data_IF_778879574643
#
_entry.id   IF_778879574643
#
_cell.length_a   1.000
_cell.length_b   1.000
_cell.length_c   1.000
_cell.angle_alpha   90.00
_cell.angle_beta   90.00
_cell.angle_gamma   90.00
#
_symmetry.space_group_name_H-M   'P 1'
#
loop_
_entity.id
_entity.type
_entity.pdbx_description
1 polymer ?
#
# COMPACT_ATOMS: atom_id res chain seq x y z
N UNK A 1 -15.61 19.76 -2.31
CA UNK A 1 -15.77 18.25 -1.86
C UNK A 1 -14.15 17.79 -1.60
N UNK A 2 -14.34 17.05 -0.43
CA UNK A 2 -12.96 16.46 -0.07
C UNK A 2 -12.32 15.60 -1.41
N UNK A 3 -11.15 15.85 -1.66
CA UNK A 3 -10.40 15.25 -2.79
C UNK A 3 -10.86 13.23 -2.63
N UNK A 4 -11.72 13.02 -3.44
CA UNK A 4 -11.71 11.41 -3.25
C UNK A 4 -10.75 10.35 -4.51
N UNK A 5 -9.32 11.54 -3.96
CA UNK A 5 -8.63 11.01 -5.20
C UNK A 5 -7.10 10.53 -4.36
N UNK A 6 -7.28 10.44 -3.03
CA UNK A 6 -6.36 10.06 -2.01
C UNK A 6 -5.51 8.52 -1.97
N UNK A 7 -4.55 8.62 -2.91
CA UNK A 7 -4.24 6.58 -2.77
C UNK A 7 -3.09 6.55 -1.37
N UNK A 8 -3.06 5.58 -0.89
CA UNK A 8 -1.74 5.41 -0.27
C UNK A 8 -1.48 3.62 -0.93
N UNK A 9 -0.15 3.44 -0.48
CA UNK A 9 0.31 1.89 -0.30
C UNK A 9 0.36 1.10 0.57
N UNK A 10 -0.25 0.13 0.35
CA UNK A 10 -0.15 -1.41 1.60
C UNK A 10 0.94 -2.23 0.96
N UNK A 11 1.68 -3.13 1.54
CA UNK A 11 3.11 -3.69 1.60
C UNK A 11 2.27 -5.13 2.52
N UNK A 12 1.96 -6.10 1.98
CA UNK A 12 1.88 -7.68 3.02
C UNK A 12 3.55 -7.91 3.24
N UNK A 13 3.85 -8.11 4.08
CA UNK A 13 5.40 -8.68 3.93
C UNK A 13 5.54 -9.91 4.04
N UNK A 14 6.94 -10.33 3.67
CA UNK A 14 7.04 -11.60 3.42
C UNK A 14 6.66 -12.55 4.88
N UNK A 15 6.72 -12.58 6.20
CA UNK A 15 6.41 -13.11 6.92
C UNK A 15 4.59 -12.69 6.98
N UNK A 16 4.04 -12.06 6.63
CA UNK A 16 2.03 -12.05 6.55
C UNK A 16 1.88 -13.00 5.13
N UNK A 17 2.56 -12.95 4.02
CA UNK A 17 2.52 -13.70 3.25
C UNK A 17 2.86 -15.45 4.10
N UNK A 18 3.65 -15.83 4.45
CA UNK A 18 4.39 -17.27 4.76
C UNK A 18 3.14 -17.41 5.57
N UNK A 19 2.35 -16.31 6.86
CA UNK A 19 0.79 -16.45 7.14
C UNK A 19 -0.16 -16.33 7.05
N UNK A 20 -0.57 -16.66 5.42
CA UNK A 20 -1.52 -16.53 4.71
C UNK A 20 -2.27 -15.42 5.51
N UNK A 21 -2.00 -14.23 5.24
CA UNK A 21 -2.91 -13.11 5.60
C UNK A 21 -3.34 -12.03 4.34
N UNK A 22 -3.07 -12.63 3.47
CA UNK A 22 -2.74 -11.22 2.63
C UNK A 22 -4.82 -11.46 2.33
N UNK A 23 -5.54 -12.17 1.79
CA UNK A 23 -6.85 -12.36 1.62
C UNK A 23 -7.53 -11.24 3.14
N UNK A 24 -7.35 -11.80 4.13
CA UNK A 24 -7.83 -11.28 5.42
C UNK A 24 -7.56 -10.04 5.36
N UNK A 25 -6.32 -9.75 4.82
CA UNK A 25 -5.74 -7.34 4.60
C UNK A 25 -6.50 -7.34 3.83
N UNK A 26 -6.77 -7.50 2.68
CA UNK A 26 -7.57 -7.29 1.14
C UNK A 26 -8.80 -7.11 1.81
N UNK A 27 -9.52 -8.01 2.56
CA UNK A 27 -10.90 -8.07 3.72
C UNK A 27 -11.41 -7.06 4.02
N UNK A 28 -10.38 -6.37 5.18
CA UNK A 28 -10.47 -5.76 5.98
C UNK A 28 -10.97 -4.15 4.81
N UNK A 29 -10.01 -4.17 4.03
CA UNK A 29 -9.63 -2.21 3.50
C UNK A 29 -10.64 -2.28 2.73
N UNK A 30 -11.30 -3.59 1.88
CA UNK A 30 -12.49 -3.86 0.85
C UNK A 30 -13.84 -3.39 1.85
N UNK A 31 -13.90 -4.35 3.08
CA UNK A 31 -15.10 -4.10 3.92
C UNK A 31 -15.10 -2.68 4.65
N UNK A 32 -13.88 -1.45 4.46
CA UNK A 32 -13.83 -0.42 4.76
C UNK A 32 -14.44 0.90 3.54
N UNK A 33 -14.76 -0.01 3.09
CA UNK A 33 -14.85 0.94 1.69
C UNK A 33 -14.41 1.78 0.62
N UNK A 34 -12.69 0.83 0.80
CA UNK A 34 -11.48 1.64 0.29
C UNK A 34 -11.39 1.27 -1.12
N UNK A 35 -11.41 1.11 -2.29
CA UNK A 35 -11.76 1.23 -3.65
C UNK A 35 -9.83 0.49 -3.77
N UNK A 36 -10.02 -0.94 -3.94
CA UNK A 36 -8.51 -1.52 -4.70
C UNK A 36 -8.23 -0.74 -6.24
N UNK A 37 -7.29 -0.57 -6.58
CA UNK A 37 -6.87 0.30 -8.19
C UNK A 37 -5.42 -0.19 -8.66
N UNK A 38 -4.67 -0.99 -7.70
CA UNK A 38 -3.48 -1.77 -8.40
C UNK A 38 -3.12 -2.84 -7.37
N UNK A 39 -2.88 -3.70 -7.77
CA UNK A 39 -2.33 -5.24 -6.51
C UNK A 39 -1.20 -6.18 -7.24
N UNK A 40 -0.24 -6.62 -6.70
CA UNK A 40 0.97 -7.22 -7.14
C UNK A 40 1.99 -8.29 -6.39
N UNK A 41 2.22 -9.04 -6.87
CA UNK A 41 2.96 -10.02 -5.92
C UNK A 41 4.19 -9.87 -6.47
N UNK A 42 5.28 -9.83 -5.98
CA UNK A 42 6.86 -9.69 -6.10
C UNK A 42 7.80 -9.89 -4.95
N UNK A 43 8.78 -10.48 -5.54
CA UNK A 43 9.96 -10.68 -4.78
C UNK A 43 10.49 -9.29 -4.86
N UNK A 44 10.84 -8.34 -3.61
CA UNK A 44 11.86 -6.93 -3.55
C UNK A 44 13.14 -7.23 -3.83
N UNK A 45 13.73 -6.49 -4.71
CA UNK A 45 15.16 -6.06 -4.61
C UNK A 45 15.80 -5.86 -3.50
N UNK A 46 16.93 -5.77 -2.82
CA UNK A 46 17.47 -4.80 -2.22
C UNK A 46 17.64 -3.79 -2.56
N UNK A 47 18.18 -3.28 -4.03
CA UNK A 47 18.24 -1.75 -4.71
C UNK A 47 16.65 -1.46 -4.35
N UNK A 48 15.66 -2.04 -4.35
CA UNK A 48 13.98 -0.84 -4.20
C UNK A 48 13.81 -1.04 -2.92
N UNK A 49 14.16 -1.74 -1.83
CA UNK A 49 14.01 -1.74 -0.49
C UNK A 49 14.53 -0.65 0.08
N UNK A 50 16.73 -0.24 -0.85
CA UNK A 50 16.91 0.30 0.24
C UNK A 50 16.29 1.87 -0.25
N UNK A 51 15.68 1.78 -1.46
CA UNK A 51 15.28 3.13 -1.66
C UNK A 51 13.71 3.80 -0.90
N UNK A 52 13.02 2.71 -0.90
CA UNK A 52 11.75 2.64 -0.15
C UNK A 52 12.08 3.09 1.49
N UNK A 53 13.14 2.82 1.89
CA UNK A 53 13.59 2.86 3.09
C UNK A 53 14.90 3.64 3.73
N UNK A 54 14.73 4.49 2.44
CA UNK A 54 16.08 5.60 2.50
C UNK A 54 15.75 6.25 3.46
N UNK A 55 15.09 7.01 4.05
CA UNK A 55 15.29 7.97 5.50
C UNK A 55 15.25 7.32 6.60
N UNK A 56 15.16 5.89 6.68
CA UNK A 56 14.72 5.23 7.95
C UNK A 56 15.83 4.09 7.77
N UNK A 57 16.47 3.94 7.21
CA UNK A 57 17.79 3.10 7.08
C UNK A 57 19.22 3.27 7.84
N UNK A 58 19.01 4.56 8.64
CA UNK A 58 19.91 5.13 9.38
C UNK A 58 19.57 5.13 10.57
N UNK A 59 18.55 4.28 11.15
CA UNK A 59 17.53 4.52 12.47
C UNK A 59 17.88 3.18 13.32
N UNK A 60 17.63 3.45 14.09
CA UNK A 60 18.36 2.25 15.12
C UNK A 60 17.30 0.87 15.11
N UNK A 61 15.94 1.31 15.10
CA UNK A 61 14.90 0.36 14.69
C UNK A 61 14.69 -0.17 12.96
N UNK A 62 15.71 -0.43 12.16
CA UNK A 62 15.39 -0.46 11.31
C UNK A 62 15.18 -1.82 10.53
N UNK A 63 16.63 -2.73 11.22
CA UNK A 63 16.57 -3.95 11.27
C UNK A 63 14.99 -4.39 11.77
N UNK A 64 14.20 -4.32 12.94
CA UNK A 64 12.70 -4.78 13.42
C UNK A 64 11.94 -4.17 12.42
N UNK A 65 12.21 -3.09 11.62
CA UNK A 65 11.13 -2.49 10.65
C UNK A 65 10.89 -3.37 9.57
N UNK A 66 12.21 -3.97 8.87
CA UNK A 66 11.60 -5.08 7.75
C UNK A 66 11.02 -6.31 8.70
N UNK A 67 10.86 -6.73 9.67
CA UNK A 67 10.51 -7.59 10.28
C UNK A 67 8.70 -8.10 10.24
N UNK A 68 8.25 -6.53 10.50
CA UNK A 68 6.77 -6.67 10.13
C UNK A 68 5.91 -6.91 9.11
N UNK A 69 4.74 -7.50 9.24
CA UNK A 69 3.88 -8.05 8.65
C UNK A 69 3.33 -7.37 7.75
N UNK A 70 2.77 -5.71 8.04
CA UNK A 70 2.65 -4.98 7.00
C UNK A 70 3.16 -3.58 6.97
N UNK A 71 2.99 -3.06 5.88
CA UNK A 71 3.70 -1.54 5.59
C UNK A 71 2.15 -0.57 5.29
N UNK A 72 2.33 0.84 5.23
CA UNK A 72 1.21 1.21 4.75
C UNK A 72 2.48 2.56 5.35
N UNK A 73 1.96 3.67 4.35
CA UNK A 73 2.88 4.89 4.25
C UNK A 73 2.13 5.93 5.14
N UNK A 74 2.71 6.79 5.55
CA UNK A 74 2.65 7.75 6.66
C UNK A 74 1.80 8.96 6.57
N UNK A 75 2.31 9.87 5.34
CA UNK A 75 1.83 10.80 4.89
C UNK A 75 1.37 10.54 3.47
N UNK A 76 0.80 11.35 2.73
CA UNK A 76 -0.53 11.30 1.59
C UNK A 76 1.26 11.45 0.27
N UNK A 77 1.97 13.03 0.63
CA UNK A 77 3.49 12.98 -0.01
C UNK A 77 4.12 11.72 0.19
N UNK A 78 4.61 10.67 1.58
CA UNK A 78 4.99 9.74 1.06
C UNK A 78 4.36 8.41 0.39
N UNK A 79 2.93 8.31 0.35
CA UNK A 79 2.65 7.34 -0.59
C UNK A 79 2.83 7.42 -2.03
N UNK A 80 2.01 8.67 -2.36
CA UNK A 80 2.43 9.12 -4.29
C UNK A 80 4.26 8.69 -4.36
N UNK A 81 4.89 8.81 -3.65
CA UNK A 81 6.31 8.73 -3.98
C UNK A 81 6.48 7.02 -3.66
N UNK A 82 6.26 6.80 -2.91
CA UNK A 82 5.96 4.95 -2.44
C UNK A 82 4.72 4.11 -3.91
N UNK A 83 4.20 4.74 -4.24
CA UNK A 83 3.32 4.09 -5.15
C UNK A 83 4.18 4.31 -6.84
N UNK A 84 4.75 5.48 -6.59
CA UNK A 84 5.51 5.62 -8.06
C UNK A 84 6.38 4.76 -8.25
N UNK A 85 7.16 4.18 -7.02
CA UNK A 85 8.67 3.63 -6.70
C UNK A 85 8.23 2.19 -7.33
N UNK A 86 7.11 1.26 -6.52
CA UNK A 86 6.87 0.21 -6.56
C UNK A 86 5.55 -0.06 -7.92
N UNK A 87 4.98 0.63 -8.35
CA UNK A 87 3.58 0.96 -9.17
C UNK A 87 4.17 1.61 -10.42
N UNK A 88 4.45 0.74 -12.13
CA UNK A 88 4.00 1.68 -13.35
C UNK A 88 2.46 1.89 -13.63
N UNK A 89 2.30 3.62 -13.73
CA UNK A 89 1.28 3.98 -13.94
C UNK A 89 0.21 2.91 -14.97
N UNK A 90 0.84 2.17 -15.68
CA UNK A 90 -0.02 1.22 -16.92
C UNK A 90 -0.90 -0.06 -15.20
N UNK A 91 0.10 0.00 -14.55
CA UNK A 91 -0.09 -0.67 -13.47
C UNK A 91 -1.47 -0.69 -12.50
N UNK A 92 -2.10 0.64 -12.88
CA UNK A 92 -2.77 1.08 -11.60
C UNK A 92 -4.29 1.42 -12.47
N UNK A 93 -5.48 0.80 -12.00
CA UNK A 93 -6.55 0.75 -12.74
C UNK A 93 -7.76 2.28 -12.14
N UNK A 94 -8.55 3.11 -13.49
CA UNK A 94 -9.24 3.17 -13.11
C UNK A 94 -11.11 2.70 -13.38
N UNK A 95 -11.83 2.79 -11.93
CA UNK A 95 -12.84 1.87 -11.96
C UNK A 95 -13.97 2.42 -11.41
N UNK A 96 -15.25 2.34 -11.36
CA UNK A 96 -16.52 2.99 -11.06
C UNK A 96 -16.95 2.56 -10.02
N UNK A 97 -17.00 2.21 -8.73
CA UNK A 97 -17.46 1.44 -7.80
C UNK A 97 -19.15 1.15 -8.07
N UNK A 98 -19.55 0.39 -7.73
CA UNK A 98 -21.21 0.27 -7.97
C UNK A 98 -21.45 1.07 -6.98
N UNK A 99 -21.35 1.59 -5.14
CA UNK A 99 -21.92 1.78 -3.92
C UNK A 99 -21.35 3.00 -4.04
N UNK A 100 -20.72 3.97 -4.99
CA UNK A 100 -19.68 5.23 -4.54
C UNK A 100 -21.02 6.10 -3.99
N UNK A 101 -22.09 6.36 -4.75
CA UNK A 101 -22.82 6.90 -4.18
C UNK A 101 -23.68 6.52 -2.44
N UNK A 102 -23.44 5.43 -2.31
CA UNK A 102 -23.91 4.91 -0.90
C UNK A 102 -23.08 5.24 0.34
N UNK A 103 -21.87 5.42 -0.40
CA UNK A 103 -20.43 5.36 0.58
C UNK A 103 -20.13 6.66 1.07
N UNK A 104 -19.82 7.73 0.24
CA UNK A 104 -19.57 9.29 0.29
C UNK A 104 -20.60 10.17 -0.26
N UNK A 105 -21.83 9.84 0.42
CA UNK A 105 -22.79 11.32 0.53
C UNK A 105 -22.46 12.39 1.53
N UNK A 106 -22.00 13.50 0.62
CA UNK A 106 -22.02 15.27 1.18
C UNK A 106 -23.42 15.75 0.91
#
# INVERSE_FOLDING_TARGET
>A
APDIRERTLIAVKPDGVQRRLVGEIVKRFEHRGFKLVGMKMLQASEGILSEHYHDLRRKPFYPSLIRNIIHASDSVEVAEREISLWFHGSELIEWEMSDHNDLYQV
#
